data_IF_462441187649
#
_entry.id   IF_462441187649
#
_cell.length_a   1.000
_cell.length_b   1.000
_cell.length_c   1.000
_cell.angle_alpha   90.00
_cell.angle_beta   90.00
_cell.angle_gamma   90.00
#
_symmetry.space_group_name_H-M   'P 1'
#
loop_
_entity.id
_entity.type
_entity.pdbx_description
1 polymer ?
#
# COMPACT_ATOMS: atom_id res chain seq x y z
N UNK A 1 -9.34 -15.58 6.07
CA UNK A 1 -8.65 -15.47 5.44
C UNK A 1 -7.92 -15.13 5.00
N UNK A 2 -7.73 -14.50 5.20
CA UNK A 2 -6.99 -13.96 4.31
C UNK A 2 -6.83 -13.39 3.62
N UNK A 3 -6.93 -13.10 2.73
CA UNK A 3 -6.37 -12.75 1.89
C UNK A 3 -5.83 -11.81 2.04
N UNK A 4 -5.91 -10.64 0.92
CA UNK A 4 -5.92 -9.90 0.98
C UNK A 4 -6.75 -8.74 0.95
N UNK A 5 -7.51 -8.81 1.76
CA UNK A 5 -8.69 -7.82 1.46
C UNK A 5 -8.42 -6.63 0.65
N UNK A 6 -9.17 -6.10 0.04
CA UNK A 6 -9.66 -5.35 -0.85
C UNK A 6 -9.11 -3.39 -0.49
N UNK A 7 -9.33 -3.87 1.14
CA UNK A 7 -9.02 -2.97 1.97
C UNK A 7 -7.36 -2.51 1.54
N UNK A 8 -6.71 -3.73 1.63
CA UNK A 8 -5.13 -3.58 1.50
C UNK A 8 -4.49 -3.11 0.37
N UNK A 9 -5.66 -3.60 -0.81
CA UNK A 9 -5.14 -3.37 -2.33
C UNK A 9 -5.64 -1.51 -2.78
N UNK A 10 -6.93 -1.36 -2.07
CA UNK A 10 -7.13 0.25 -2.27
C UNK A 10 -6.03 1.25 -1.43
N UNK A 11 -5.39 0.62 -0.22
CA UNK A 11 -4.66 1.69 0.56
C UNK A 11 -3.11 1.33 -0.22
N UNK A 12 -2.97 0.24 -1.07
CA UNK A 12 -1.68 0.64 -1.98
C UNK A 12 -1.80 1.21 -2.66
N UNK A 13 -2.92 1.39 -3.44
CA UNK A 13 -2.99 2.13 -4.61
C UNK A 13 -3.29 3.60 -3.93
N UNK A 14 -3.60 3.70 -3.35
CA UNK A 14 -3.35 5.26 -2.68
C UNK A 14 -2.32 6.13 -2.12
N UNK A 15 -1.50 4.80 -1.70
CA UNK A 15 -0.02 5.21 -1.63
C UNK A 15 0.68 5.28 -2.35
N UNK A 16 0.27 4.86 -3.37
CA UNK A 16 1.35 4.81 -5.21
C UNK A 16 1.02 6.25 -5.68
N UNK A 17 -0.34 6.35 -5.81
CA UNK A 17 -0.99 6.96 -6.26
C UNK A 17 0.10 8.81 -5.60
N UNK A 18 0.23 8.37 -4.40
CA UNK A 18 0.59 10.12 -3.62
C UNK A 18 2.01 9.59 -4.03
N UNK A 19 2.95 9.09 -3.62
CA UNK A 19 4.34 8.73 -4.28
C UNK A 19 4.67 9.35 -5.80
N UNK A 20 3.73 8.48 -6.77
CA UNK A 20 3.92 8.79 -8.20
C UNK A 20 3.40 10.50 -7.98
N UNK A 21 3.22 11.55 -7.44
CA UNK A 21 2.89 12.84 -7.51
C UNK A 21 3.75 13.70 -6.86
N UNK A 22 4.57 12.71 -5.70
CA UNK A 22 5.93 13.22 -5.43
C UNK A 22 6.90 12.88 -6.39
N UNK A 23 7.01 12.24 -7.42
CA UNK A 23 8.02 12.50 -8.13
C UNK A 23 8.94 10.84 -7.90
N UNK A 24 7.95 10.10 -7.77
CA UNK A 24 8.75 8.77 -7.25
C UNK A 24 8.40 8.08 -8.73
N UNK A 25 9.45 7.45 -8.96
CA UNK A 25 9.16 6.13 -10.37
C UNK A 25 8.18 5.29 -10.18
N UNK A 26 7.76 5.13 -10.97
CA UNK A 26 6.69 4.38 -10.62
C UNK A 26 6.50 2.57 -10.41
N UNK A 27 7.97 1.70 -10.66
CA UNK A 27 8.37 0.92 -10.16
C UNK A 27 8.58 0.85 -8.37
N UNK A 28 9.34 2.07 -7.93
CA UNK A 28 9.66 2.34 -6.75
C UNK A 28 8.45 2.65 -5.82
N UNK A 29 7.87 3.29 -6.64
CA UNK A 29 6.37 3.94 -5.73
C UNK A 29 5.67 2.62 -5.26
N UNK A 30 5.30 1.49 -6.04
CA UNK A 30 4.73 0.05 -6.29
C UNK A 30 5.43 -0.22 -5.08
N UNK A 31 6.48 -0.73 -5.35
CA UNK A 31 7.10 -1.63 -4.08
C UNK A 31 7.10 -0.66 -2.67
N UNK A 32 7.13 0.51 -2.56
CA UNK A 32 7.11 1.41 -1.38
C UNK A 32 5.51 0.99 -0.96
N UNK A 33 4.39 1.33 -1.75
CA UNK A 33 3.21 1.42 -1.46
C UNK A 33 3.09 0.14 -1.50
N UNK A 34 3.24 -1.19 -1.52
CA UNK A 34 3.11 -2.35 -1.13
C UNK A 34 3.54 -2.63 0.36
N UNK A 35 5.02 -2.02 0.57
CA UNK A 35 5.60 -2.85 1.72
C UNK A 35 4.54 -1.47 3.13
N UNK A 36 4.15 -0.06 2.62
CA UNK A 36 3.71 0.86 3.39
C UNK A 36 1.55 -0.25 3.70
N UNK A 37 1.48 -0.32 2.54
CA UNK A 37 0.13 -0.83 3.40
C UNK A 37 0.40 -2.13 4.03
N UNK A 38 1.09 -3.08 3.74
CA UNK A 38 1.23 -3.75 4.48
C UNK A 38 1.48 -4.01 6.18
N UNK A 39 2.41 -2.57 6.10
CA UNK A 39 2.50 -2.21 7.60
C UNK A 39 1.20 -2.06 8.12
N UNK A 40 0.71 -0.95 7.06
CA UNK A 40 -0.90 -0.65 7.59
C UNK A 40 -1.78 -1.46 8.13
N UNK A 41 -1.67 -2.41 7.47
CA UNK A 41 -2.51 -3.92 7.63
C UNK A 41 -2.25 -4.22 8.95
N UNK A 42 -0.98 -4.44 9.04
CA UNK A 42 -0.56 -5.10 10.33
C UNK A 42 -1.03 -4.71 11.35
N UNK A 43 -0.63 -3.02 11.59
CA UNK A 43 -1.05 -2.12 12.53
C UNK A 43 -2.39 -1.91 13.37
N UNK A 44 -3.42 -2.16 12.00
CA UNK A 44 -4.73 -1.68 12.56
C UNK A 44 -5.32 -3.16 12.42
N UNK A 45 -4.55 -4.17 11.66
CA UNK A 45 -5.82 -5.23 12.39
C UNK A 45 -5.37 -5.73 13.34
N UNK A 46 -5.52 -6.48 13.24
CA UNK A 46 -5.94 -7.24 13.73
C UNK A 46 -6.36 -8.07 13.73
N UNK A 47 -5.97 -8.81 13.97
CA UNK A 47 -6.28 -10.13 13.58
C UNK A 47 -7.28 -9.84 13.53
#
# INVERSE_FOLDING_TARGET
MRNLPLEVRLKAIEIANALLEDGYDEGKAIRIAIAKAKDWAEKSGRP
#
